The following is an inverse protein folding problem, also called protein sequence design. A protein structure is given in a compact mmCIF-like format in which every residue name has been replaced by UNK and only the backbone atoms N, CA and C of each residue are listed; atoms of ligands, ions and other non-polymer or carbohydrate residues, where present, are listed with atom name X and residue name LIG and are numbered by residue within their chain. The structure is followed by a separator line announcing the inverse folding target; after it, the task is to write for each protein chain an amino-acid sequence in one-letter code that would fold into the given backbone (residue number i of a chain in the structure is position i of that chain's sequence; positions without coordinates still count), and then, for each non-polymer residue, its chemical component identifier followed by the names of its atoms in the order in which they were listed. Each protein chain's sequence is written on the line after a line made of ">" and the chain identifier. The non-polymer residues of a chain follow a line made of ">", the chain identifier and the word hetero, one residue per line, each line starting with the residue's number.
data_IF_144060312376
#
_entry.id   IF_144060312376
#
_cell.length_a   1.000
_cell.length_b   1.000
_cell.length_c   1.000
_cell.angle_alpha   90.00
_cell.angle_beta   90.00
_cell.angle_gamma   90.00
#
_symmetry.space_group_name_H-M   'P 1'
#
loop_
_entity.id
_entity.type
_entity.pdbx_description
1 polymer ?
#
# COMPACT_ATOMS: atom_id res chain seq x y z
N UNK A 1 -57.72 -54.41 -56.35
CA UNK A 1 -56.87 -52.71 -55.92
C UNK A 1 -56.84 -52.15 -54.60
N UNK A 2 -55.97 -52.32 -53.29
CA UNK A 2 -55.10 -51.82 -52.25
C UNK A 2 -54.79 -50.82 -53.11
N UNK A 3 -54.97 -49.83 -52.47
CA UNK A 3 -54.35 -48.25 -52.12
C UNK A 3 -53.90 -48.35 -50.70
N UNK A 4 -52.39 -47.98 -50.60
CA UNK A 4 -51.35 -48.42 -49.50
C UNK A 4 -52.21 -46.56 -48.49
N UNK A 5 -52.56 -46.79 -47.38
CA UNK A 5 -52.50 -46.06 -46.12
C UNK A 5 -51.46 -44.60 -45.94
N UNK A 6 -51.78 -44.03 -46.39
CA UNK A 6 -50.96 -42.66 -46.12
C UNK A 6 -50.64 -42.58 -44.64
N UNK A 7 -49.61 -42.31 -44.65
CA UNK A 7 -48.82 -42.42 -42.91
C UNK A 7 -49.02 -41.00 -42.55
N UNK A 8 -49.88 -40.66 -41.28
CA UNK A 8 -50.66 -39.46 -41.00
C UNK A 8 -49.40 -37.96 -40.70
N UNK A 9 -49.82 -36.72 -42.07
CA UNK A 9 -49.05 -36.05 -42.24
C UNK A 9 -48.80 -34.78 -40.99
N UNK A 10 -50.17 -35.40 -40.36
CA UNK A 10 -50.08 -34.36 -39.25
C UNK A 10 -49.08 -34.65 -37.85
N UNK A 11 -48.17 -35.60 -37.89
CA UNK A 11 -46.94 -36.28 -36.88
C UNK A 11 -45.98 -35.22 -37.26
N UNK A 12 -45.27 -35.01 -38.66
CA UNK A 12 -44.01 -34.33 -38.99
C UNK A 12 -44.06 -32.98 -39.15
N UNK A 13 -45.76 -32.40 -39.46
CA UNK A 13 -46.11 -30.81 -39.01
C UNK A 13 -45.74 -30.46 -37.38
N UNK A 14 -46.01 -31.04 -36.29
CA UNK A 14 -46.04 -31.19 -35.11
C UNK A 14 -44.73 -30.80 -34.35
N UNK A 15 -44.13 -31.87 -34.98
CA UNK A 15 -42.48 -32.29 -34.80
C UNK A 15 -41.61 -30.61 -36.13
N UNK A 16 -42.04 -30.70 -36.56
CA UNK A 16 -41.25 -29.57 -37.85
C UNK A 16 -41.88 -27.95 -37.11
N UNK A 17 -43.21 -27.98 -36.17
CA UNK A 17 -43.22 -26.83 -35.25
C UNK A 17 -42.48 -26.98 -34.26
N UNK A 18 -42.44 -27.93 -33.10
CA UNK A 18 -41.66 -28.11 -32.14
C UNK A 18 -40.15 -27.72 -32.36
N UNK A 19 -39.56 -27.99 -33.11
CA UNK A 19 -38.12 -28.03 -33.97
C UNK A 19 -38.32 -26.36 -34.07
N UNK A 20 -38.96 -25.93 -35.03
CA UNK A 20 -38.67 -24.75 -35.23
C UNK A 20 -38.69 -23.40 -33.72
N UNK A 21 -39.95 -23.79 -33.08
CA UNK A 21 -39.86 -23.33 -31.62
C UNK A 21 -38.81 -23.12 -30.80
N UNK A 22 -38.23 -24.71 -30.98
CA UNK A 22 -36.74 -24.87 -29.89
C UNK A 22 -35.77 -23.80 -30.66
N UNK A 23 -35.77 -23.74 -32.15
CA UNK A 23 -34.54 -23.38 -32.88
C UNK A 23 -35.02 -21.94 -32.95
N UNK A 24 -35.84 -21.03 -32.64
CA UNK A 24 -35.92 -19.67 -32.20
C UNK A 24 -35.87 -19.69 -30.63
N UNK A 25 -36.24 -20.08 -29.59
CA UNK A 25 -35.91 -19.81 -28.18
C UNK A 25 -35.24 -20.45 -27.91
N UNK A 26 -34.23 -21.19 -28.37
CA UNK A 26 -32.99 -21.87 -27.60
C UNK A 26 -31.62 -21.05 -27.72
N UNK A 27 -31.76 -19.74 -28.59
CA UNK A 27 -30.72 -18.96 -28.28
C UNK A 27 -30.69 -17.95 -27.29
N UNK A 28 -32.70 -17.48 -27.58
CA UNK A 28 -33.12 -16.56 -26.11
C UNK A 28 -32.91 -16.82 -24.81
N UNK A 29 -32.74 -18.13 -24.66
CA UNK A 29 -32.52 -19.35 -23.28
C UNK A 29 -31.28 -18.93 -23.53
N UNK A 30 -30.55 -19.39 -24.42
CA UNK A 30 -29.09 -19.26 -23.47
C UNK A 30 -28.26 -18.08 -23.60
N UNK A 31 -28.87 -16.96 -24.16
CA UNK A 31 -28.69 -15.70 -24.05
C UNK A 31 -29.52 -15.27 -22.76
N UNK A 32 -30.37 -15.58 -22.37
CA UNK A 32 -30.99 -15.74 -20.68
C UNK A 32 -29.60 -16.52 -19.51
N UNK A 33 -29.37 -17.30 -19.92
CA UNK A 33 -28.66 -18.69 -18.64
C UNK A 33 -26.87 -17.57 -19.43
N UNK A 34 -26.66 -17.36 -20.33
CA UNK A 34 -25.41 -16.69 -20.27
C UNK A 34 -25.34 -15.14 -19.78
N UNK A 35 -26.23 -14.41 -19.81
CA UNK A 35 -26.28 -13.26 -19.20
C UNK A 35 -26.70 -13.23 -17.84
N UNK A 36 -27.11 -14.25 -17.10
CA UNK A 36 -27.53 -14.91 -15.70
C UNK A 36 -26.48 -15.19 -15.13
N UNK A 37 -25.59 -16.33 -15.69
CA UNK A 37 -24.32 -16.42 -15.16
C UNK A 37 -23.37 -15.20 -15.42
N UNK A 38 -23.36 -14.58 -16.04
CA UNK A 38 -22.56 -13.24 -16.52
C UNK A 38 -23.03 -12.43 -15.03
N UNK A 39 -23.86 -11.62 -14.87
CA UNK A 39 -24.47 -11.75 -13.91
C UNK A 39 -23.94 -12.00 -12.65
N UNK A 40 -24.41 -13.51 -12.09
CA UNK A 40 -23.47 -13.41 -10.83
C UNK A 40 -22.04 -13.44 -10.89
N UNK A 41 -21.57 -13.44 -11.88
CA UNK A 41 -19.89 -13.97 -12.29
C UNK A 41 -19.58 -12.71 -11.89
N UNK A 42 -20.10 -11.51 -12.55
CA UNK A 42 -19.19 -10.75 -12.71
C UNK A 42 -19.73 -9.15 -11.74
N UNK A 43 -20.81 -9.31 -11.46
CA UNK A 43 -21.26 -8.49 -10.78
C UNK A 43 -20.77 -8.04 -9.23
N UNK A 44 -20.90 -9.05 -8.50
CA UNK A 44 -20.03 -9.22 -6.65
C UNK A 44 -19.19 -8.62 -7.11
N UNK A 45 -18.94 -7.21 -6.39
CA UNK A 45 -18.01 -6.50 -5.42
C UNK A 45 -17.87 -6.80 -3.76
N UNK A 46 -17.44 -7.70 -3.09
CA UNK A 46 -17.31 -7.92 -2.17
C UNK A 46 -15.55 -8.26 -1.20
N UNK A 47 -15.60 -7.35 0.02
CA UNK A 47 -13.96 -7.35 -0.17
C UNK A 47 -13.90 -8.98 0.89
N UNK A 48 -13.18 -9.06 1.66
CA UNK A 48 -12.86 -9.71 2.81
C UNK A 48 -12.85 -8.98 3.62
N UNK A 49 -13.65 -8.84 4.43
CA UNK A 49 -14.54 -8.18 6.19
C UNK A 49 -13.77 -8.66 7.12
N UNK A 50 -12.79 -8.05 8.39
CA UNK A 50 -12.53 -8.64 9.32
C UNK A 50 -12.85 -8.09 10.36
N UNK A 51 -13.58 -8.18 11.04
CA UNK A 51 -14.72 -7.56 12.51
C UNK A 51 -13.22 -7.14 13.60
N UNK A 52 -12.49 -7.99 14.12
CA UNK A 52 -11.02 -7.56 14.97
C UNK A 52 -10.72 -6.36 14.51
N UNK A 53 -9.96 -5.49 14.33
CA UNK A 53 -9.79 -3.87 13.98
C UNK A 53 -8.54 -4.07 13.93
N UNK A 54 -7.27 -4.99 14.35
CA UNK A 54 -6.27 -5.49 14.31
C UNK A 54 -5.59 -6.48 13.07
N UNK A 55 -6.45 -7.37 12.71
CA UNK A 55 -6.99 -8.41 11.52
C UNK A 55 -7.67 -7.13 10.39
N UNK A 56 -8.72 -6.50 10.35
CA UNK A 56 -9.01 -5.63 9.39
C UNK A 56 -7.78 -4.61 9.09
N UNK A 57 -6.90 -3.92 9.95
CA UNK A 57 -6.04 -2.96 9.55
C UNK A 57 -4.50 -4.31 8.61
N UNK A 58 -4.24 -5.49 9.12
CA UNK A 58 -3.34 -5.87 8.44
C UNK A 58 -4.23 -6.97 6.74
N UNK A 59 -5.26 -6.93 6.66
CA UNK A 59 -5.78 -7.78 5.70
C UNK A 59 -6.75 -7.30 4.98
N UNK A 60 -7.36 -5.52 5.81
CA UNK A 60 -8.70 -5.14 5.04
C UNK A 60 -8.34 -4.58 4.09
N UNK A 61 -9.97 -4.23 3.36
CA UNK A 61 -9.77 -3.77 1.83
C UNK A 61 -9.98 -2.14 2.39
N UNK A 62 -8.93 -1.24 1.60
CA UNK A 62 -9.65 -0.01 1.25
C UNK A 62 -9.77 0.77 -0.01
N UNK A 63 -9.96 -0.56 -1.00
CA UNK A 63 -10.74 -0.46 -1.88
C UNK A 63 -9.62 -0.02 -3.40
N UNK A 64 -8.53 -0.37 -3.16
CA UNK A 64 -7.68 -0.43 -4.43
C UNK A 64 -7.49 -1.40 -5.31
N UNK A 65 -8.06 -2.51 -4.55
CA UNK A 65 -8.30 -4.01 -5.35
C UNK A 65 -9.20 -3.78 -6.49
N UNK A 66 -10.03 -2.31 -7.02
CA UNK A 66 -11.02 -2.67 -7.67
C UNK A 66 -10.30 -1.71 -8.66
N UNK A 67 -9.48 -0.73 -8.50
CA UNK A 67 -8.38 -0.18 -9.69
C UNK A 67 -7.28 -0.62 -9.99
N UNK A 68 -6.63 -1.00 -8.82
CA UNK A 68 -4.97 -1.67 -9.27
C UNK A 68 -4.98 -2.94 -8.59
N UNK A 69 -5.64 -3.46 -8.15
CA UNK A 69 -5.65 -5.24 -8.09
C UNK A 69 -5.15 -6.15 -8.59
N UNK A 70 -3.88 -6.66 -8.56
CA UNK A 70 -4.01 -7.80 -8.81
C UNK A 70 -4.93 -9.04 -8.83
N UNK A 71 -5.25 -10.09 -9.98
CA UNK A 71 -6.03 -11.42 -9.91
C UNK A 71 -5.11 -12.14 -9.09
N UNK A 72 -5.78 -12.42 -7.94
CA UNK A 72 -4.72 -13.18 -6.35
C UNK A 72 -4.24 -14.56 -7.23
N UNK A 73 -4.60 -14.93 -8.04
CA UNK A 73 -3.86 -16.43 -8.59
C UNK A 73 -2.64 -15.64 -9.49
N UNK A 74 -2.77 -14.89 -10.13
CA UNK A 74 -1.74 -14.30 -11.02
C UNK A 74 -0.85 -14.31 -10.17
N UNK A 75 -0.87 -13.39 -9.05
CA UNK A 75 -0.51 -12.85 -7.72
C UNK A 75 0.86 -13.67 -7.38
N UNK A 76 -0.39 -15.12 -7.20
CA UNK A 76 -0.14 -16.30 -6.10
C UNK A 76 1.27 -16.78 -7.29
N UNK A 77 1.03 -16.84 -8.65
CA UNK A 77 1.83 -17.14 -9.40
C UNK A 77 3.19 -16.91 -9.86
N UNK A 78 2.98 -15.28 -9.78
CA UNK A 78 4.53 -14.86 -10.58
C UNK A 78 6.18 -15.13 -9.46
N UNK A 79 5.52 -14.76 -8.28
CA UNK A 79 6.96 -15.01 -7.88
C UNK A 79 7.39 -16.58 -8.07
N UNK A 80 6.96 -17.72 -8.69
CA UNK A 80 7.33 -19.04 -9.44
C UNK A 80 7.76 -18.14 -10.84
N UNK A 81 7.02 -17.75 -11.21
CA UNK A 81 7.42 -17.83 -13.21
C UNK A 81 8.53 -16.90 -13.09
N UNK A 82 8.60 -15.81 -12.33
CA UNK A 82 9.31 -14.57 -12.36
C UNK A 82 10.42 -14.79 -11.52
N UNK A 83 10.67 -15.57 -11.06
CA UNK A 83 11.85 -15.95 -9.41
C UNK A 83 12.63 -15.01 -10.07
N UNK A 84 13.54 -15.10 -10.94
CA UNK A 84 14.69 -14.22 -11.61
C UNK A 84 14.64 -12.65 -11.21
N UNK A 85 13.71 -11.99 -11.18
CA UNK A 85 13.65 -10.77 -10.28
C UNK A 85 13.41 -10.52 -9.18
N UNK A 86 13.22 -11.93 -8.59
CA UNK A 86 13.11 -11.07 -7.03
C UNK A 86 14.58 -11.31 -6.09
N UNK A 87 14.86 -10.68 -5.17
CA UNK A 87 16.34 -10.84 -4.65
C UNK A 87 16.77 -12.45 -3.46
N UNK A 88 15.16 -13.17 -3.88
CA UNK A 88 15.57 -14.52 -3.08
C UNK A 88 14.07 -15.03 -3.26
N UNK A 89 13.64 -15.98 -2.33
CA UNK A 89 12.18 -16.79 -2.25
C UNK A 89 11.01 -15.79 -2.27
N UNK A 90 10.20 -15.91 -3.06
CA UNK A 90 9.12 -15.22 -2.73
C UNK A 90 8.83 -13.96 -2.50
N UNK A 91 7.50 -13.19 -2.14
CA UNK A 91 7.30 -11.64 -1.87
C UNK A 91 7.90 -11.89 -0.65
N UNK A 92 8.35 -12.79 0.59
CA UNK A 92 9.00 -12.77 1.65
C UNK A 92 10.34 -11.85 1.62
N UNK A 93 11.15 -11.91 0.52
CA UNK A 93 12.26 -11.84 -0.08
C UNK A 93 12.15 -9.72 -0.42
N UNK A 94 11.23 -9.25 -0.59
CA UNK A 94 10.62 -8.08 -0.86
C UNK A 94 10.56 -7.62 0.90
N UNK A 95 10.62 -8.11 1.72
CA UNK A 95 10.21 -7.75 3.47
C UNK A 95 8.93 -7.93 3.19
N UNK A 96 8.27 -8.69 2.43
CA UNK A 96 6.78 -8.45 2.57
C UNK A 96 6.81 -9.48 4.19
N UNK A 97 5.65 -9.29 5.05
CA UNK A 97 5.48 -10.43 6.63
C UNK A 97 4.17 -11.30 6.14
N UNK A 98 4.87 -12.63 6.18
CA UNK A 98 3.30 -13.70 6.35
C UNK A 98 3.57 -13.95 7.50
N UNK A 99 2.40 -14.07 8.24
CA UNK A 99 1.70 -14.58 9.41
C UNK A 99 1.76 -16.45 9.07
N UNK A 100 1.63 -17.17 10.12
CA UNK A 100 1.50 -18.67 9.83
C UNK A 100 0.07 -19.01 9.65
N UNK A 101 -0.37 -19.78 8.62
CA UNK A 101 -1.43 -20.14 8.17
C UNK A 101 -1.80 -19.09 6.79
N UNK A 102 -1.29 -17.82 6.92
CA UNK A 102 -1.80 -17.07 5.36
C UNK A 102 -1.53 -17.40 4.57
N UNK A 103 -1.95 -16.71 3.33
CA UNK A 103 -1.76 -16.76 1.88
C UNK A 103 -1.02 -15.56 1.35
N UNK A 104 -1.47 -14.52 2.20
CA UNK A 104 -1.38 -13.45 2.20
C UNK A 104 -0.73 -12.53 2.87
N UNK A 105 0.61 -11.73 2.37
CA UNK A 105 1.22 -10.89 3.56
C UNK A 105 0.69 -9.84 4.08
N UNK A 106 0.55 -9.55 5.32
CA UNK A 106 0.15 -8.56 6.61
C UNK A 106 0.54 -7.49 5.38
N UNK A 107 -0.68 -6.56 4.89
CA UNK A 107 -0.83 -5.27 4.26
C UNK A 107 -1.29 -5.99 2.50
N UNK A 108 -1.73 -6.70 2.50
CA UNK A 108 -2.38 -7.67 1.18
C UNK A 108 -3.88 -7.47 1.43
N UNK A 109 -5.13 -6.83 1.33
CA UNK A 109 -6.32 -7.05 1.47
C UNK A 109 -6.97 -7.62 -0.11
N UNK A 110 -7.93 -8.41 0.12
CA UNK A 110 -8.33 -9.56 -1.38
C UNK A 110 -10.00 -9.05 -1.28
N UNK A 111 -10.47 -8.88 -2.68
CA UNK A 111 -11.65 -8.34 -2.57
C UNK A 111 -12.21 -9.65 -3.85
N UNK A 112 -13.12 -9.88 -3.80
CA UNK A 112 -14.50 -10.40 -5.08
C UNK A 112 -14.42 -9.28 -5.89
N UNK A 113 -14.19 -9.07 -7.49
CA UNK A 113 -14.26 -8.08 -8.13
C UNK A 113 -13.84 -8.19 -9.63
N UNK A 114 -15.27 -7.88 -10.55
CA UNK A 114 -15.25 -8.08 -12.19
C UNK A 114 -14.55 -10.07 -12.05
N UNK A 115 -15.44 -10.55 -11.48
CA UNK A 115 -15.32 -12.30 -11.41
C UNK A 115 -14.01 -12.50 -11.27
N UNK A 116 -13.07 -11.78 -10.22
CA UNK A 116 -11.92 -13.18 -9.96
C UNK A 116 -11.78 -12.63 -9.14
N UNK A 117 -10.91 -13.07 -7.48
CA UNK A 117 -10.47 -12.47 -6.36
C UNK A 117 -9.64 -11.44 -7.00
N UNK A 118 -9.36 -10.13 -6.59
CA UNK A 118 -8.38 -9.51 -6.43
C UNK A 118 -7.36 -9.06 -5.04
N UNK A 119 -6.57 -8.65 -5.49
CA UNK A 119 -5.54 -8.13 -4.33
C UNK A 119 -4.71 -7.58 -4.61
N UNK A 120 -4.28 -6.24 -3.50
CA UNK A 120 -3.52 -5.10 -3.13
C UNK A 120 -3.36 -4.82 -1.82
N UNK A 121 -1.89 -3.74 -1.82
CA UNK A 121 -1.45 -3.05 -0.62
C UNK A 121 -2.87 -2.15 -0.17
N UNK A 122 -2.90 -2.77 1.65
CA UNK A 122 -3.40 -1.68 2.21
C UNK A 122 -2.61 -0.99 3.03
N UNK A 123 -2.90 -0.17 4.22
CA UNK A 123 -1.83 0.70 5.33
C UNK A 123 -0.99 -0.56 5.82
N UNK A 124 -0.89 -1.73 6.09
CA UNK A 124 0.09 -2.09 6.85
C UNK A 124 1.31 -2.80 6.26
N UNK A 125 1.35 -2.41 4.90
CA UNK A 125 2.44 -2.96 4.27
C UNK A 125 3.28 -2.03 4.23
N UNK A 126 2.92 -0.75 5.19
CA UNK A 126 3.94 0.31 5.10
C UNK A 126 4.10 0.63 6.50
N UNK A 127 3.39 -0.08 7.53
CA UNK A 127 2.74 0.88 8.88
C UNK A 127 2.36 -0.51 9.72
N UNK A 128 3.61 -1.76 9.40
CA UNK A 128 3.53 -2.75 10.14
C UNK A 128 5.05 -3.33 10.56
N UNK A 129 5.59 -3.66 11.52
CA UNK A 129 7.35 -4.22 11.07
C UNK A 129 6.95 -5.45 12.53
N UNK A 130 8.53 -6.30 11.90
CA UNK A 130 8.72 -7.13 12.85
C UNK A 130 9.66 -6.87 14.08
N UNK A 131 10.05 -7.02 15.00
CA UNK A 131 10.88 -7.42 16.40
C UNK A 131 11.36 -8.08 16.95
N UNK A 132 12.75 -8.37 16.88
CA UNK A 132 13.16 -9.62 18.26
C UNK A 132 13.62 -8.76 19.10
N UNK A 133 13.54 -9.12 20.23
CA UNK A 133 13.90 -8.99 21.94
C UNK A 133 15.23 -9.12 21.90
N UNK A 134 15.30 -10.31 21.36
CA UNK A 134 17.00 -10.72 21.56
C UNK A 134 17.09 -11.33 19.87
N UNK A 135 18.62 -11.35 18.98
CA UNK A 135 19.03 -11.82 18.18
C UNK A 135 18.60 -13.51 17.98
N UNK A 136 18.26 -13.80 18.71
CA UNK A 136 17.67 -15.27 19.21
C UNK A 136 16.38 -15.46 18.83
N UNK A 137 15.38 -14.83 19.52
CA UNK A 137 14.10 -14.26 20.06
C UNK A 137 13.36 -14.66 18.66
N UNK A 138 11.83 -15.21 18.30
CA UNK A 138 11.03 -15.39 17.29
C UNK A 138 10.46 -13.44 17.32
N UNK A 139 10.77 -13.29 16.12
CA UNK A 139 10.38 -11.90 15.75
C UNK A 139 8.75 -11.96 16.12
N UNK A 140 8.39 -10.82 16.28
CA UNK A 140 7.19 -10.42 17.17
C UNK A 140 6.78 -9.38 15.66
N UNK A 141 5.27 -9.54 15.36
CA UNK A 141 4.35 -8.33 14.63
C UNK A 141 4.36 -7.09 15.69
N UNK A 142 4.34 -5.88 15.11
CA UNK A 142 3.99 -4.38 15.77
C UNK A 142 3.40 -3.63 14.58
N UNK A 143 1.98 -3.65 14.83
CA UNK A 143 1.18 -2.66 13.80
C UNK A 143 1.04 -1.37 14.58
N UNK A 144 1.57 -0.42 13.31
CA UNK A 144 1.66 1.09 13.35
C UNK A 144 2.65 1.31 13.64
N UNK A 145 3.72 0.18 13.36
CA UNK A 145 5.41 0.97 13.22
C UNK A 145 6.15 1.10 11.74
N UNK A 146 6.96 1.68 11.70
CA UNK A 146 7.81 1.44 10.49
C UNK A 146 7.89 0.53 10.06
N UNK A 147 7.26 0.16 8.72
CA UNK A 147 7.90 -1.21 7.98
C UNK A 147 9.36 -1.18 7.24
N UNK A 148 10.27 -0.69 8.29
CA UNK A 148 11.69 -0.86 7.89
C UNK A 148 12.18 -2.26 7.03
N UNK A 149 11.47 -3.32 6.59
CA UNK A 149 11.94 -4.32 5.51
C UNK A 149 11.82 -4.46 4.52
N UNK A 150 10.08 -3.70 4.53
CA UNK A 150 9.73 -3.68 3.08
C UNK A 150 10.32 -2.77 1.92
N UNK A 151 10.65 -3.37 0.73
CA UNK A 151 11.07 -2.61 -0.23
C UNK A 151 10.05 -2.68 -1.40
N UNK A 152 10.04 -1.50 -1.00
CA UNK A 152 8.32 -1.00 -1.91
C UNK A 152 9.01 -0.81 -3.61
N UNK A 153 10.82 -0.37 -3.61
CA UNK A 153 10.70 -0.39 -4.83
C UNK A 153 11.49 -1.16 -5.78
N UNK A 154 11.81 -2.39 -5.00
CA UNK A 154 12.02 -3.83 -5.55
C UNK A 154 10.78 -4.19 -5.67
N UNK A 155 10.01 -4.07 -4.97
CA UNK A 155 8.46 -4.47 -5.42
C UNK A 155 7.95 -3.80 -6.42
N UNK A 156 8.17 -2.54 -6.44
CA UNK A 156 7.50 -2.24 -7.94
C UNK A 156 8.41 -2.21 -9.23
N UNK A 157 9.99 -2.80 -9.10
CA UNK A 157 10.12 -3.09 -10.02
C UNK A 157 10.40 -4.64 -10.35
N UNK A 158 10.25 -6.08 -9.66
CA UNK A 158 9.84 -6.79 -9.48
C UNK A 158 8.62 -7.39 -11.01
N UNK A 159 7.48 -6.51 -10.36
CA UNK A 159 6.39 -6.27 -11.19
C UNK A 159 6.05 -5.73 -13.04
N UNK A 160 7.66 -4.82 -12.52
CA UNK A 160 7.63 -4.13 -13.84
C UNK A 160 8.84 -4.74 -15.20
N UNK A 161 9.39 -5.36 -14.65
CA UNK A 161 10.73 -6.48 -15.39
C UNK A 161 9.88 -7.73 -15.56
N UNK A 162 9.53 -8.18 -15.09
CA UNK A 162 8.50 -9.38 -15.29
C UNK A 162 7.80 -9.22 -16.14
N UNK A 163 6.81 -8.35 -16.16
CA UNK A 163 5.93 -7.95 -16.97
C UNK A 163 6.79 -7.54 -18.88
N UNK A 164 7.93 -6.82 -18.37
CA UNK A 164 8.73 -6.72 -19.33
C UNK A 164 8.96 -8.30 -20.18
N UNK A 165 9.21 -9.29 -19.32
CA UNK A 165 10.08 -10.60 -19.63
C UNK A 165 9.14 -11.24 -20.85
N UNK A 166 9.80 -12.50 -21.12
CA UNK A 166 8.84 -13.18 -22.28
C UNK A 166 8.20 -14.19 -21.19
N UNK A 167 8.45 -14.79 -20.06
CA UNK A 167 7.53 -15.73 -18.95
C UNK A 167 6.19 -15.01 -18.69
N UNK A 168 5.98 -13.45 -18.54
CA UNK A 168 4.42 -12.43 -18.54
C UNK A 168 3.64 -12.96 -19.54
N UNK A 169 3.51 -14.26 -19.75
CA UNK A 169 2.60 -14.86 -20.76
C UNK A 169 1.57 -16.04 -20.11
N UNK A 170 0.40 -16.21 -20.86
CA UNK A 170 -0.92 -17.03 -20.68
C UNK A 170 0.23 -18.59 -20.77
N UNK A 171 1.31 -18.99 -21.71
CA UNK A 171 1.93 -20.17 -21.34
C UNK A 171 2.62 -20.20 -20.37
N UNK A 172 3.11 -19.44 -19.65
CA UNK A 172 3.42 -20.07 -18.43
C UNK A 172 3.00 -19.76 -16.93
N UNK A 173 1.94 -18.68 -16.79
CA UNK A 173 1.16 -18.12 -15.94
C UNK A 173 -0.11 -19.04 -15.98
N UNK A 174 -0.58 -19.36 -16.61
CA UNK A 174 -2.04 -20.29 -16.45
C UNK A 174 -1.82 -21.60 -16.11
N UNK A 175 -0.41 -22.12 -16.22
CA UNK A 175 -0.72 -23.86 -16.24
C UNK A 175 0.07 -23.28 -14.49
N UNK A 176 0.90 -22.71 -13.71
CA UNK A 176 1.41 -22.47 -12.62
C UNK A 176 0.17 -22.20 -11.81
N UNK A 177 -1.18 -20.91 -12.37
CA UNK A 177 -1.95 -20.75 -11.48
C UNK A 177 -2.74 -22.19 -11.47
N UNK A 178 -2.90 -23.24 -12.42
CA UNK A 178 -3.89 -24.28 -12.78
C UNK A 178 -3.05 -25.36 -11.03
N UNK A 179 -1.74 -25.43 -11.32
CA UNK A 179 -1.17 -26.30 -10.17
C UNK A 179 -1.27 -25.74 -9.07
N UNK A 180 -1.50 -24.21 -8.79
CA UNK A 180 -1.40 -23.99 -7.31
C UNK A 180 -2.79 -23.74 -6.97
N UNK A 181 -4.12 -23.73 -7.78
CA UNK A 181 -5.49 -23.87 -7.27
C UNK A 181 -6.26 -24.65 -7.18
N UNK A 182 -5.24 -25.91 -7.46
CA UNK A 182 -6.07 -27.35 -7.81
C UNK A 182 -6.60 -27.81 -9.22
N UNK A 183 -6.45 -26.77 -9.78
CA UNK A 183 -7.55 -27.15 -11.24
C UNK A 183 -8.13 -25.24 -11.56
N UNK A 184 -8.53 -25.53 -12.98
CA UNK A 184 -9.56 -24.50 -13.39
C UNK A 184 -10.40 -24.62 -14.60
N UNK A 185 -11.74 -23.85 -14.26
CA UNK A 185 -12.46 -24.88 -15.02
C UNK A 185 -12.41 -23.78 -16.17
N UNK A 186 -12.97 -24.11 -17.02
CA UNK A 186 -12.43 -24.18 -18.80
C UNK A 186 -12.79 -22.27 -19.19
N UNK A 187 -13.49 -21.64 -18.26
CA UNK A 187 -14.05 -20.49 -18.91
C UNK A 187 -12.80 -19.69 -17.98
N UNK A 188 -11.89 -19.98 -16.93
CA UNK A 188 -11.08 -19.25 -16.35
C UNK A 188 -9.76 -19.65 -16.83
N UNK A 189 -9.70 -20.93 -17.71
CA UNK A 189 -7.91 -21.05 -17.98
C UNK A 189 -8.23 -20.70 -19.58
N UNK A 190 -9.14 -20.55 -20.52
CA UNK A 190 -9.38 -20.27 -21.80
C UNK A 190 -9.80 -18.80 -21.99
N UNK A 191 -10.20 -18.06 -21.29
CA UNK A 191 -10.77 -16.87 -20.64
C UNK A 191 -10.29 -16.00 -19.87
N UNK A 192 -10.76 -16.02 -19.07
CA UNK A 192 -10.53 -14.82 -17.60
C UNK A 192 -9.31 -14.60 -17.81
N UNK A 193 -8.49 -16.11 -17.41
CA UNK A 193 -6.58 -15.34 -16.96
C UNK A 193 -5.85 -15.18 -18.01
N UNK A 194 -6.15 -15.92 -19.42
CA UNK A 194 -5.85 -15.32 -21.04
C UNK A 194 -5.81 -13.71 -20.73
N UNK A 195 -6.91 -13.53 -20.62
CA UNK A 195 -7.46 -12.17 -20.35
C UNK A 195 -7.05 -11.06 -19.36
N UNK A 196 -6.61 -11.28 -18.41
CA UNK A 196 -6.11 -10.63 -17.07
C UNK A 196 -5.09 -10.92 -17.19
N UNK A 197 -4.08 -11.75 -17.89
CA UNK A 197 -2.74 -11.62 -17.94
C UNK A 197 -2.55 -10.72 -19.38
N UNK A 198 -2.74 -10.36 -20.25
CA UNK A 198 -2.98 -9.60 -21.13
C UNK A 198 -3.13 -8.14 -21.10
N UNK A 199 -4.12 -7.77 -20.31
CA UNK A 199 -4.34 -6.54 -19.66
C UNK A 199 -3.70 -6.03 -18.56
N UNK A 200 -3.21 -6.61 -17.73
CA UNK A 200 -2.15 -6.35 -17.04
C UNK A 200 -0.55 -6.21 -17.25
N UNK A 201 -0.49 -6.94 -18.52
CA UNK A 201 0.56 -7.06 -18.82
C UNK A 201 0.93 -5.59 -19.66
N UNK A 202 -0.04 -4.87 -20.18
CA UNK A 202 -0.01 -3.76 -21.13
C UNK A 202 -0.13 -2.49 -19.70
N UNK A 203 -1.06 -2.91 -19.19
CA UNK A 203 -1.18 -1.64 -17.84
C UNK A 203 -0.04 -1.68 -17.10
N UNK A 204 0.68 -2.71 -16.58
CA UNK A 204 2.13 -2.50 -15.99
C UNK A 204 3.03 -1.80 -16.99
N UNK A 205 3.12 -2.36 -18.27
CA UNK A 205 4.32 -1.70 -19.21
C UNK A 205 3.61 -0.43 -19.77
N UNK A 206 2.58 -0.05 -19.58
CA UNK A 206 2.19 1.65 -18.96
C UNK A 206 2.63 2.51 -18.21
N UNK A 207 2.71 2.01 -17.01
CA UNK A 207 3.34 2.49 -15.64
C UNK A 207 4.76 2.25 -15.49
N UNK A 208 5.09 1.29 -16.13
CA UNK A 208 6.71 1.16 -16.62
C UNK A 208 7.15 2.24 -17.26
N UNK A 209 6.70 2.91 -17.97
CA UNK A 209 7.09 3.78 -18.86
C UNK A 209 7.06 5.15 -17.97
N UNK A 210 5.81 5.39 -17.64
CA UNK A 210 5.86 6.72 -16.85
C UNK A 210 6.96 6.60 -15.58
N UNK A 211 6.71 5.76 -15.23
CA UNK A 211 7.79 5.73 -13.96
C UNK A 211 9.49 5.34 -14.25
N UNK A 212 9.97 5.32 -15.27
CA UNK A 212 11.24 5.26 -15.86
C UNK A 212 11.66 6.55 -14.96
N UNK A 213 11.98 7.46 -15.26
CA UNK A 213 12.90 8.08 -13.89
C UNK A 213 12.80 7.89 -12.54
N UNK A 214 12.07 7.05 -11.87
CA UNK A 214 11.96 6.33 -10.76
C UNK A 214 12.99 5.49 -10.69
N UNK A 215 12.89 4.47 -11.67
CA UNK A 215 13.69 3.40 -12.10
C UNK A 215 15.12 3.88 -11.98
N UNK A 216 15.60 5.29 -12.38
CA UNK A 216 16.83 5.57 -12.53
C UNK A 216 17.64 6.39 -11.67
N UNK A 217 16.71 6.39 -10.32
CA UNK A 217 17.31 6.91 -9.43
C UNK A 217 18.36 5.70 -8.64
N UNK A 218 18.76 6.24 -8.19
CA UNK A 218 19.68 5.23 -6.40
C UNK A 218 18.41 4.67 -5.83
N UNK A 219 18.72 3.23 -6.12
CA UNK A 219 17.75 2.52 -4.85
C UNK A 219 17.46 2.79 -3.44
N UNK A 220 16.35 3.39 -3.17
CA UNK A 220 16.11 3.49 -1.71
C UNK A 220 16.23 2.81 -0.49
N UNK A 221 16.21 1.38 -1.09
CA UNK A 221 16.62 0.42 0.14
C UNK A 221 14.83 -0.18 0.64
N UNK A 222 15.35 -0.77 1.63
CA UNK A 222 14.02 -1.31 2.21
C UNK A 222 13.80 -0.15 2.99
N UNK A 223 12.45 0.29 3.87
CA UNK A 223 11.86 0.94 4.83
C UNK A 223 11.36 2.71 4.23
N UNK A 224 11.80 2.50 2.79
CA UNK A 224 11.45 3.93 2.60
C UNK A 224 11.06 4.10 1.08
N UNK A 225 10.27 4.98 1.03
CA UNK A 225 8.93 5.27 -0.06
C UNK A 225 9.25 6.79 -0.58
N UNK A 226 9.07 6.56 -1.97
CA UNK A 226 8.93 8.26 -2.63
C UNK A 226 7.68 8.20 -2.55
N UNK A 227 6.59 8.91 -1.86
CA UNK A 227 5.20 9.21 -1.93
C UNK A 227 4.71 10.48 -3.28
N UNK A 228 5.97 11.20 -3.98
CA UNK A 228 5.46 11.95 -4.45
C UNK A 228 5.89 11.73 -5.69
N UNK A 229 6.47 10.83 -5.99
CA UNK A 229 7.01 10.75 -7.30
C UNK A 229 6.06 9.73 -7.84
N UNK A 230 5.20 9.16 -7.03
CA UNK A 230 3.94 7.95 -7.49
C UNK A 230 2.97 9.35 -8.05
N UNK A 231 2.56 10.52 -7.23
CA UNK A 231 1.48 11.32 -7.35
C UNK A 231 2.04 12.26 -8.63
N UNK A 232 3.54 12.78 -9.36
CA UNK A 232 3.66 13.52 -10.08
C UNK A 232 3.06 12.35 -11.29
N UNK A 233 3.56 11.42 -11.22
CA UNK A 233 3.04 9.89 -12.17
C UNK A 233 1.40 10.39 -12.71
N UNK A 234 0.81 10.34 -11.57
CA UNK A 234 -1.00 10.37 -11.56
C UNK A 234 -0.76 11.67 -12.52
N UNK A 235 -0.18 12.88 -12.03
CA UNK A 235 -0.83 14.37 -12.38
C UNK A 235 -0.10 14.57 -13.73
N UNK A 236 0.87 13.76 -14.36
CA UNK A 236 1.67 13.77 -15.52
C UNK A 236 1.82 15.02 -15.50
N UNK A 237 2.95 15.13 -14.20
CA UNK A 237 4.12 16.15 -14.43
C UNK A 237 5.34 15.82 -15.36
N UNK A 238 5.62 17.13 -15.63
CA UNK A 238 6.62 17.01 -16.88
C UNK A 238 8.13 16.54 -16.13
N UNK A 239 8.41 15.64 -15.80
CA UNK A 239 9.61 15.09 -14.72
C UNK A 239 11.05 15.37 -15.47
N UNK A 240 10.53 15.46 -17.22
CA UNK A 240 12.10 15.92 -17.81
C UNK A 240 12.44 17.10 -16.98
N UNK A 241 11.38 18.16 -17.02
CA UNK A 241 11.85 19.68 -16.69
C UNK A 241 12.09 19.95 -15.64
N UNK A 242 11.57 19.02 -14.05
CA UNK A 242 12.06 19.14 -13.33
C UNK A 242 13.19 19.23 -12.41
N UNK A 243 13.63 20.35 -11.64
CA UNK A 243 15.20 20.29 -11.63
C UNK A 243 15.53 19.19 -10.58
N UNK A 244 16.67 18.76 -10.66
CA UNK A 244 17.44 17.14 -10.17
C UNK A 244 16.75 16.82 -9.14
N UNK A 245 16.63 18.40 -7.72
CA UNK A 245 16.79 18.11 -6.34
C UNK A 245 15.14 17.87 -6.23
N UNK A 246 14.67 17.93 -7.00
CA UNK A 246 12.70 17.64 -7.12
C UNK A 246 12.58 16.22 -7.09
N UNK A 247 13.37 15.24 -7.87
CA UNK A 247 13.22 14.34 -8.56
C UNK A 247 13.12 13.04 -7.33
N UNK A 248 13.79 13.35 -6.52
CA UNK A 248 14.37 12.42 -5.49
C UNK A 248 13.09 12.70 -4.01
N UNK A 249 12.03 11.87 -3.47
CA UNK A 249 11.96 12.34 -2.25
C UNK A 249 11.73 11.10 -1.27
N UNK A 250 12.77 10.14 -1.47
CA UNK A 250 12.26 8.65 -0.26
C UNK A 250 12.93 9.17 0.62
N UNK A 251 11.21 8.81 1.46
CA UNK A 251 11.28 9.34 2.93
C UNK A 251 11.14 7.79 3.83
N UNK A 252 12.00 7.54 4.94
CA UNK A 252 11.47 6.65 5.92
C UNK A 252 9.64 6.45 6.28
N UNK A 253 9.16 5.27 6.63
CA UNK A 253 8.01 5.24 6.90
C UNK A 253 7.75 5.86 8.15
N UNK A 254 6.74 6.89 8.73
CA UNK A 254 6.71 7.48 9.76
C UNK A 254 5.49 6.00 10.52
N UNK A 255 5.96 6.36 12.38
CA UNK A 255 4.65 5.65 12.99
C UNK A 255 3.29 6.50 12.71
N UNK A 256 2.44 5.59 13.24
CA UNK A 256 0.83 5.94 12.60
C UNK A 256 -0.02 5.39 13.92
N UNK A 257 0.79 5.61 15.35
CA UNK A 257 0.17 5.65 16.71
C UNK A 257 -0.34 7.31 16.92
N UNK A 258 -1.35 6.94 18.18
CA UNK A 258 -1.21 7.69 19.14
C UNK A 258 -2.24 9.34 17.91
N UNK A 259 -2.90 8.99 16.83
CA UNK A 259 -3.49 9.93 16.03
C UNK A 259 -4.33 10.71 16.58
N UNK A 260 -5.10 10.40 18.00
CA UNK A 260 -5.60 11.77 18.33
C UNK A 260 -5.10 12.91 19.07
N UNK A 261 -3.63 12.22 19.95
CA UNK A 261 -2.99 13.51 20.31
C UNK A 261 -1.86 13.87 19.02
N UNK A 262 -2.25 13.79 18.25
CA UNK A 262 -1.40 14.53 17.06
C UNK A 262 -2.72 15.53 16.48
N UNK A 263 -3.85 15.64 16.56
CA UNK A 263 -4.95 16.61 16.26
C UNK A 263 -5.12 17.89 17.04
N UNK A 264 -4.11 17.72 18.39
CA UNK A 264 -4.13 19.24 19.02
C UNK A 264 -2.88 19.36 19.30
N UNK A 265 -2.16 20.73 19.24
CA UNK A 265 -0.85 21.32 20.23
C UNK A 265 -1.41 22.41 21.09
N UNK A 266 -0.39 23.07 21.18
CA UNK A 266 -0.51 23.52 23.25
C UNK A 266 -1.38 24.83 22.65
N UNK A 267 -0.99 25.31 21.43
CA UNK A 267 -1.90 26.44 20.73
C UNK A 267 -3.14 26.44 20.46
N UNK A 268 -3.82 25.30 20.39
CA UNK A 268 -4.73 24.91 20.30
C UNK A 268 -5.08 24.32 18.60
N UNK A 269 -3.95 24.73 18.04
CA UNK A 269 -3.90 24.29 16.20
C UNK A 269 -3.87 23.00 16.41
N UNK A 270 -4.26 22.40 15.14
CA UNK A 270 -3.22 21.10 14.64
C UNK A 270 -2.17 21.19 14.25
N UNK A 271 -1.32 19.60 14.38
CA UNK A 271 0.12 19.56 14.63
C UNK A 271 -0.26 19.41 13.08
N UNK A 272 1.40 20.08 12.74
CA UNK A 272 2.22 19.51 10.99
C UNK A 272 2.44 18.29 11.11
N UNK A 273 1.68 17.22 10.36
CA UNK A 273 2.03 16.41 9.39
C UNK A 273 2.40 16.29 8.45
N UNK A 274 2.58 14.47 8.55
CA UNK A 274 4.24 14.08 7.72
C UNK A 274 5.63 14.26 8.00
N UNK A 275 6.59 14.13 7.70
CA UNK A 275 7.35 14.48 7.92
C UNK A 275 8.03 16.16 7.77
N UNK A 276 7.32 16.03 6.62
CA UNK A 276 7.50 17.61 6.13
C UNK A 276 6.65 18.64 6.16
N UNK A 277 5.43 17.99 7.27
CA UNK A 277 4.72 19.19 7.88
C UNK A 277 3.34 19.31 6.96
N UNK A 278 3.52 18.83 5.83
CA UNK A 278 3.07 19.40 4.32
C UNK A 278 1.18 19.07 4.52
N UNK A 279 0.56 18.38 5.53
CA UNK A 279 -0.69 18.49 6.22
C UNK A 279 -1.20 18.93 7.61
N UNK A 280 -2.50 19.37 8.15
CA UNK A 280 -2.71 19.18 9.47
C UNK A 280 -3.89 18.24 10.00
N UNK A 281 -4.48 17.58 8.86
CA UNK A 281 -5.46 17.01 9.09
C UNK A 281 -5.22 15.18 8.69
N UNK A 282 -5.39 14.22 10.34
CA UNK A 282 -4.96 13.17 9.68
C UNK A 282 -6.03 12.57 9.30
N UNK A 283 -7.38 12.85 8.90
CA UNK A 283 -8.40 11.91 8.36
C UNK A 283 -7.99 12.82 6.51
N UNK A 284 -7.40 13.50 6.20
CA UNK A 284 -7.56 13.75 4.97
C UNK A 284 -5.44 13.19 4.46
N UNK A 285 -4.66 13.31 5.86
CA UNK A 285 -3.56 12.16 5.77
C UNK A 285 -3.89 10.82 5.09
N UNK A 286 -4.34 9.86 6.32
CA UNK A 286 -5.17 8.66 5.65
C UNK A 286 -5.73 8.03 4.61
N UNK A 287 -6.44 9.45 4.10
CA UNK A 287 -6.91 9.33 2.75
C UNK A 287 -6.34 9.56 1.56
N UNK A 288 -5.13 10.35 1.84
CA UNK A 288 -3.69 10.67 0.58
C UNK A 288 -3.11 9.16 0.83
N UNK A 289 -2.83 8.71 2.06
CA UNK A 289 -2.36 7.42 2.38
C UNK A 289 -2.65 6.27 1.24
N UNK A 290 -4.30 5.90 1.48
CA UNK A 290 -4.97 5.33 1.01
C UNK A 290 -4.73 5.24 -0.72
N UNK A 291 -4.83 6.55 -1.42
CA UNK A 291 -4.54 6.82 -2.11
C UNK A 291 -3.42 6.31 -2.52
N UNK A 292 -2.20 6.21 -2.44
CA UNK A 292 -0.69 5.38 -2.05
C UNK A 292 -0.93 4.17 -2.47
N UNK A 293 -1.82 3.57 -1.84
CA UNK A 293 -2.27 2.06 -1.68
C UNK A 293 -3.18 1.55 -2.70
N UNK A 294 -3.26 2.58 -4.31
CA UNK A 294 -3.98 2.17 -5.36
C UNK A 294 -5.66 2.61 -5.60
N UNK A 295 -6.10 3.11 -4.50
CA UNK A 295 -7.53 3.51 -4.35
C UNK A 295 -7.97 5.08 -5.22
N UNK A 296 -8.79 5.31 -5.37
CA UNK A 296 -9.10 6.41 -6.13
C UNK A 296 -10.45 6.90 -5.34
N UNK A 297 -11.07 8.10 -6.30
CA UNK A 297 -11.73 8.91 -5.93
C UNK A 297 -13.41 8.01 -6.17
N UNK A 298 -13.57 7.07 -7.09
CA UNK A 298 -14.80 6.31 -7.10
C UNK A 298 -14.52 4.94 -6.45
N UNK A 299 -13.25 4.70 -6.17
CA UNK A 299 -12.88 3.27 -5.48
C UNK A 299 -12.65 3.09 -4.28
N UNK A 300 -12.48 4.15 -3.65
CA UNK A 300 -12.23 4.35 -1.57
C UNK A 300 -12.81 3.49 -1.28
N UNK A 301 -13.21 3.07 -0.51
CA UNK A 301 -13.63 1.97 1.17
C UNK A 301 -13.72 3.36 2.26
N UNK A 302 -14.74 4.46 2.66
CA UNK A 302 -14.28 5.46 3.36
C UNK A 302 -14.71 4.50 4.63
N UNK A 303 -16.38 3.24 4.35
CA UNK A 303 -16.30 2.71 5.73
C UNK A 303 -15.31 2.37 6.79
N UNK A 304 -14.90 1.38 5.36
CA UNK A 304 -13.01 0.72 5.83
C UNK A 304 -12.18 1.22 6.58
N UNK A 305 -12.04 2.79 5.90
CA UNK A 305 -11.14 3.53 6.14
C UNK A 305 -11.46 4.16 7.48
N UNK A 306 -12.35 4.66 7.37
CA UNK A 306 -12.80 5.35 8.85
C UNK A 306 -13.10 4.52 10.15
N UNK A 307 -13.12 3.33 9.96
CA UNK A 307 -12.66 2.05 11.27
C UNK A 307 -11.67 1.90 11.39
N UNK A 308 -10.48 1.70 10.28
CA UNK A 308 -9.22 1.97 10.82
C UNK A 308 -8.47 3.26 11.43
N UNK A 309 -9.27 4.52 10.98
CA UNK A 309 -9.18 5.73 11.36
C UNK A 309 -9.27 5.76 13.09
N UNK A 310 -10.60 5.24 13.03
CA UNK A 310 -11.29 5.56 14.29
C UNK A 310 -10.20 4.00 15.67
N UNK A 311 -9.64 3.32 15.23
CA UNK A 311 -8.66 2.29 15.68
C UNK A 311 -7.28 3.42 16.28
N UNK A 312 -6.88 3.63 14.94
CA UNK A 312 -5.22 4.89 14.80
C UNK A 312 -5.69 5.76 16.38
N UNK A 313 -6.73 6.46 16.53
CA UNK A 313 -6.89 7.55 17.41
C UNK A 313 -6.24 7.28 18.45
N UNK A 314 -6.58 5.83 19.31
CA UNK A 314 -6.16 5.71 20.37
C UNK A 314 -5.16 4.50 20.64
N UNK A 315 -4.97 3.89 19.45
CA UNK A 315 -3.74 2.89 19.48
C UNK A 315 -2.10 3.36 19.61
N UNK A 316 -1.63 3.28 21.10
CA UNK A 316 -0.04 3.45 21.41
C UNK A 316 0.56 2.45 20.84
N UNK A 317 2.29 2.40 20.36
CA UNK A 317 2.79 1.64 20.93
C UNK A 317 3.04 0.30 22.22
N UNK A 318 3.81 -0.49 21.68
CA UNK A 318 3.74 -1.20 23.18
C UNK A 318 5.07 -1.14 24.03
N UNK A 319 5.04 -0.89 24.96
CA UNK A 319 6.59 -0.69 25.92
C UNK A 319 7.42 -1.14 25.60
N UNK A 320 8.82 -0.96 26.25
CA UNK A 320 9.87 -1.02 26.08
C UNK A 320 10.05 -2.40 26.79
N UNK A 321 10.21 -3.58 26.75
CA UNK A 321 10.38 -5.10 26.97
C UNK A 321 11.77 -5.14 27.86
N UNK A 322 12.47 -4.29 28.00
CA UNK A 322 13.72 -4.80 28.38
C UNK A 322 13.73 -3.43 29.92
N UNK A 323 14.59 -4.34 30.74
CA UNK A 323 14.78 -3.82 32.12
C UNK A 323 15.37 -2.65 31.88
N UNK A 324 15.17 -1.02 32.57
CA UNK A 324 15.58 0.04 32.73
C UNK A 324 16.87 0.29 33.68
N UNK A 325 17.34 0.74 33.71
CA UNK A 325 18.55 1.46 34.85
C UNK A 325 17.94 2.66 35.01
N UNK A 326 17.30 2.78 36.30
CA UNK A 326 16.60 3.76 37.19
C UNK A 326 17.47 5.14 36.98
N UNK A 327 18.60 4.94 37.48
CA UNK A 327 19.63 5.70 38.07
C UNK A 327 20.14 6.61 36.76
N UNK A 328 20.49 5.83 35.70
CA UNK A 328 20.87 6.49 34.45
C UNK A 328 19.64 6.89 33.75
N UNK A 329 18.50 6.69 33.64
CA UNK A 329 17.24 7.03 33.13
C UNK A 329 16.99 8.28 34.07
N UNK A 330 17.23 8.09 35.22
CA UNK A 330 16.94 9.70 35.89
C UNK A 330 18.12 10.77 35.19
N UNK A 331 19.12 10.58 35.27
CA UNK A 331 20.07 11.18 34.65
C UNK A 331 19.79 11.27 33.60
N UNK A 332 19.12 10.95 32.49
CA UNK A 332 19.01 11.35 30.92
C UNK A 332 17.68 11.83 31.05
N UNK A 333 17.24 11.90 32.35
CA UNK A 333 15.31 12.79 31.98
C UNK A 333 16.12 14.24 32.46
N UNK A 334 17.35 14.61 33.22
CA UNK A 334 17.49 15.62 33.56
C UNK A 334 18.34 16.83 31.85
N UNK A 335 18.87 15.48 31.05
CA UNK A 335 19.14 16.01 30.10
C UNK A 335 18.42 16.13 28.85
N UNK A 336 17.26 15.49 28.75
CA UNK A 336 16.31 15.40 27.62
C UNK A 336 15.45 16.93 28.41
N UNK A 337 15.03 16.97 29.46
CA UNK A 337 14.12 18.68 29.57
C UNK A 337 15.13 19.54 29.19
N UNK A 338 16.49 19.57 29.44
CA UNK A 338 17.37 20.80 29.11
C UNK A 338 17.45 20.89 27.41
N UNK A 339 17.78 19.91 26.97
CA UNK A 339 17.96 19.67 25.14
C UNK A 339 16.63 19.26 24.19
N UNK A 340 15.67 18.89 24.55
CA UNK A 340 15.05 17.43 24.03
C UNK A 340 13.42 18.19 23.87
N UNK A 341 12.91 19.09 25.22
CA UNK A 341 11.73 19.01 25.80
C UNK A 341 10.96 19.92 24.62
N UNK A 342 11.75 20.67 24.72
CA UNK A 342 10.86 21.48 23.48
C UNK A 342 10.37 21.51 22.35
N UNK A 343 11.20 20.59 21.57
CA UNK A 343 11.01 19.96 20.62
C UNK A 343 10.08 18.79 20.34
N UNK A 344 10.13 18.20 21.52
CA UNK A 344 9.48 16.27 21.24
C UNK A 344 8.31 16.41 22.32
N UNK A 345 8.15 17.36 23.66
CA UNK A 345 7.28 17.34 24.31
C UNK A 345 8.11 16.75 25.54
N UNK A 346 7.70 17.06 27.01
CA UNK A 346 8.27 17.25 28.25
C UNK A 346 8.55 15.72 28.49
N UNK A 347 7.54 15.17 28.12
CA UNK A 347 8.24 12.97 28.07
C UNK A 347 8.49 12.76 26.78
N UNK A 348 8.50 13.38 25.63
CA UNK A 348 8.04 12.88 24.31
C UNK A 348 7.18 11.83 23.71
N UNK A 349 6.01 11.80 24.96
CA UNK A 349 4.68 11.41 24.66
C UNK A 349 3.35 11.91 24.88
N UNK A 350 3.75 12.97 25.73
CA UNK A 350 2.75 14.17 25.76
C UNK A 350 1.69 14.41 24.49
N UNK A 351 2.50 14.97 23.55
CA UNK A 351 2.60 15.79 22.33
C UNK A 351 2.08 17.40 23.02
N UNK A 352 2.90 17.74 23.83
CA UNK A 352 2.41 18.97 24.48
C UNK A 352 4.21 19.94 24.18
N UNK A 353 4.12 21.21 24.03
CA UNK A 353 5.38 21.79 24.08
C UNK A 353 5.57 22.58 23.39
N UNK A 354 6.12 23.97 22.90
CA UNK A 354 6.56 25.23 22.87
C UNK A 354 6.64 24.95 21.01
N UNK A 355 7.37 24.53 20.62
CA UNK A 355 7.55 23.68 19.21
C UNK A 355 6.88 22.30 19.03
N UNK A 356 6.24 21.77 19.29
CA UNK A 356 5.76 20.33 19.49
C UNK A 356 4.59 20.14 18.31
N UNK A 357 5.44 19.48 17.01
CA UNK A 357 4.49 19.06 16.09
C UNK A 357 4.50 20.34 14.94
N UNK A 358 5.06 21.79 15.40
CA UNK A 358 5.87 22.78 14.73
C UNK A 358 6.82 22.29 13.66
N UNK A 359 6.81 23.01 12.42
CA UNK A 359 7.89 23.19 11.63
C UNK A 359 9.35 23.35 11.94
N UNK A 360 10.41 23.08 12.07
CA UNK A 360 11.68 23.35 11.92
C UNK A 360 11.89 24.08 11.36
N UNK A 361 12.59 25.01 10.68
CA UNK A 361 12.97 25.43 9.14
C UNK A 361 13.80 24.59 8.83
N UNK A 362 14.38 24.25 7.43
CA UNK A 362 15.10 23.40 7.12
C UNK A 362 16.87 23.81 7.36
N UNK A 363 16.88 25.21 7.38
CA UNK A 363 18.16 25.53 7.71
C UNK A 363 19.06 25.69 9.23
N UNK A 364 17.67 25.54 9.66
CA UNK A 364 17.89 25.26 11.72
C UNK A 364 18.08 24.14 11.85
N UNK A 365 17.19 23.29 11.35
CA UNK A 365 17.04 21.10 11.99
C UNK A 365 18.49 20.65 10.71
N UNK A 366 19.53 21.30 9.52
CA UNK A 366 19.94 21.06 8.88
C UNK A 366 20.22 19.43 8.54
N UNK A 367 19.05 18.72 8.31
CA UNK A 367 18.92 17.33 7.83
C UNK A 367 18.75 17.47 6.09
N UNK A 368 19.09 16.37 5.81
CA UNK A 368 18.56 15.89 4.37
C UNK A 368 17.28 17.02 4.06
N UNK A 369 17.38 17.79 2.36
CA UNK A 369 16.65 18.41 2.43
C UNK A 369 15.57 17.73 1.45
N UNK A 370 16.10 16.78 0.51
CA UNK A 370 15.73 16.32 -0.99
C UNK A 370 14.16 15.85 -0.89
N UNK A 371 13.36 14.83 0.44
CA UNK A 371 12.00 14.87 0.57
C UNK A 371 11.34 16.55 0.65
N UNK A 372 11.95 17.63 1.25
CA UNK A 372 11.33 18.58 1.63
C UNK A 372 11.42 19.25 -0.33
N UNK A 373 12.19 19.04 -0.62
CA UNK A 373 12.57 20.11 -2.20
C UNK A 373 11.44 19.19 -3.17
N UNK A 374 11.93 17.85 -3.23
CA UNK A 374 10.40 17.07 -4.03
C UNK A 374 9.29 17.07 -3.73
N UNK A 375 8.50 17.42 -2.48
CA UNK A 375 7.16 18.27 -2.63
C UNK A 375 7.28 19.77 -2.69
N UNK A 376 6.51 20.18 -3.97
CA UNK A 376 6.72 21.27 -4.67
C UNK A 376 5.35 21.55 -4.49
N UNK A 377 5.10 23.09 -4.41
CA UNK A 377 4.20 24.08 -4.44
C UNK A 377 2.90 23.66 -5.46
N UNK A 378 3.53 23.56 -7.08
CA UNK A 378 2.88 22.66 -7.86
C UNK A 378 2.10 21.70 -7.00
N UNK A 379 2.81 20.97 -6.64
CA UNK A 379 2.19 19.43 -6.93
C UNK A 379 1.25 19.30 -5.23
N UNK A 380 1.25 20.56 -4.73
CA UNK A 380 0.29 20.56 -3.08
C UNK A 380 -0.69 20.90 -4.18
N UNK A 381 -1.03 22.38 -4.79
CA UNK A 381 -1.70 22.75 -5.72
C UNK A 381 -2.56 21.50 -6.59
N UNK A 382 -1.79 20.64 -7.31
CA UNK A 382 -2.88 19.27 -7.80
C UNK A 382 -3.35 18.33 -6.90
N UNK A 383 -2.49 17.77 -5.80
CA UNK A 383 -3.48 17.35 -5.01
C UNK A 383 -4.41 17.87 -4.11
N UNK A 384 -4.61 19.25 -4.16
CA UNK A 384 -6.01 19.71 -3.43
C UNK A 384 -6.93 19.61 -4.53
N UNK A 385 -6.29 19.07 -5.67
CA UNK A 385 -7.29 19.07 -6.83
C UNK A 385 -8.13 17.19 -7.25
N UNK A 386 -7.08 16.37 -6.24
CA UNK A 386 -7.71 14.93 -5.97
C UNK A 386 -9.32 14.93 -4.94
N UNK A 387 -9.93 14.18 -5.16
CA UNK A 387 -11.55 14.39 -4.73
C UNK A 387 -12.00 16.03 -4.91
N UNK A 388 -12.08 16.42 -5.88
CA UNK A 388 -12.86 17.41 -6.17
C UNK A 388 -14.25 16.98 -6.72
N UNK A 389 -15.06 17.64 -5.82
CA UNK A 389 -16.85 17.18 -6.11
C UNK A 389 -17.15 16.53 -5.30
N UNK A 390 -16.20 16.18 -4.38
CA UNK A 390 -16.60 14.65 -3.22
C UNK A 390 -16.53 15.73 -2.09
N UNK A 391 -17.27 15.34 -1.23
CA UNK A 391 -17.38 16.02 0.42
C UNK A 391 -16.01 15.91 1.12
N UNK A 392 -14.83 14.96 1.05
CA UNK A 392 -13.84 14.70 1.60
C UNK A 392 -12.62 15.05 0.44
N UNK A 393 -13.11 16.13 0.09
CA UNK A 393 -12.05 16.80 -0.98
C UNK A 393 -10.60 17.49 0.19
N UNK A 394 -9.74 16.92 -0.78
CA UNK A 394 -8.14 17.80 -0.02
C UNK A 394 -8.05 19.45 -0.14
N UNK A 395 -7.93 20.10 1.48
CA UNK A 395 -8.03 21.32 1.47
C UNK A 395 -6.80 21.56 2.37
N UNK A 396 -5.57 20.87 2.71
CA UNK A 396 -4.77 21.08 4.03
C UNK A 396 -3.49 20.69 3.37
N UNK A 397 -3.67 20.24 2.66
CA UNK A 397 -1.92 20.11 1.88
C UNK A 397 -1.35 21.59 1.38
N UNK A 398 0.06 21.84 1.95
CA UNK A 398 0.73 23.00 1.45
C UNK A 398 2.11 22.62 1.46
N UNK A 399 3.38 23.69 0.65
CA UNK A 399 3.99 23.32 0.81
C UNK A 399 4.92 23.98 1.88
N UNK A 400 5.79 23.52 3.27
CA UNK A 400 6.26 24.17 3.50
C UNK A 400 7.53 24.54 3.64
N UNK A 401 8.94 24.17 4.58
CA UNK A 401 10.19 24.90 4.34
C UNK A 401 10.78 24.49 5.90
N UNK A 402 10.50 23.35 5.92
CA UNK A 402 11.30 22.33 6.98
C UNK A 402 10.79 20.57 7.03
N UNK A 403 11.11 20.54 8.71
CA UNK A 403 10.98 18.91 8.99
C UNK A 403 9.50 19.40 10.15
N UNK A 404 8.68 18.60 10.58
CA UNK A 404 7.84 18.66 11.33
C UNK A 404 8.72 17.87 13.20
N UNK A 405 8.53 18.42 13.85
CA UNK A 405 9.05 18.35 15.04
C UNK A 405 8.06 17.08 15.79
N UNK A 406 8.42 15.92 15.60
CA UNK A 406 7.51 14.88 15.90
C UNK A 406 7.84 14.06 17.03
N UNK A 407 6.63 13.47 18.06
CA UNK A 407 6.66 13.28 19.29
C UNK A 407 7.59 11.86 19.32
N UNK A 408 7.80 11.80 20.47
CA UNK A 408 8.79 10.46 20.52
C UNK A 408 8.13 8.89 21.22
N UNK A 409 7.43 8.71 20.68
CA UNK A 409 6.15 7.81 21.22
C UNK A 409 6.73 7.03 20.27
N UNK A 410 7.06 5.92 21.02
CA UNK A 410 7.54 4.59 20.80
C UNK A 410 9.00 4.60 19.79
N UNK A 411 9.95 5.30 19.70
CA UNK A 411 11.28 6.10 19.27
C UNK A 411 12.21 4.38 19.21
N UNK A 412 11.77 3.59 20.36
CA UNK A 412 12.60 2.04 20.33
C UNK A 412 12.48 1.35 19.41
N UNK A 413 11.35 1.54 18.86
CA UNK A 413 10.49 0.85 16.91
C UNK A 413 11.24 1.65 16.12
N UNK A 414 11.68 2.48 16.38
CA UNK A 414 11.69 3.66 15.18
C UNK A 414 12.96 3.89 14.09
N UNK A 415 14.00 3.30 15.18
CA UNK A 415 14.95 2.98 14.26
C UNK A 415 15.18 2.25 12.95
N UNK A 416 15.56 2.56 11.77
CA UNK A 416 16.79 3.70 11.59
C UNK A 416 15.95 4.75 12.03
N UNK A 417 16.59 6.14 12.27
CA UNK A 417 16.38 7.48 12.63
C UNK A 417 16.32 8.66 11.65
N UNK A 418 15.54 9.62 11.70
CA UNK A 418 15.63 10.62 10.53
C UNK A 418 14.35 10.80 9.81
N UNK A 419 14.40 11.84 9.15
CA UNK A 419 12.79 11.10 8.00
C UNK A 419 13.34 10.56 6.53
N UNK A 420 14.72 10.07 6.84
CA UNK A 420 15.30 9.35 5.63
C UNK A 420 15.98 8.32 6.01
N UNK A 421 15.99 7.66 7.48
CA UNK A 421 16.24 6.55 8.28
C UNK A 421 17.96 6.67 8.05
N UNK A 422 18.50 7.79 7.76
CA UNK A 422 19.97 7.59 7.87
C UNK A 422 20.96 7.36 8.92
N UNK A 423 20.09 7.15 10.22
CA UNK A 423 21.00 7.00 11.41
C UNK A 423 20.74 5.73 11.68
N UNK A 424 21.61 4.95 12.04
CA UNK A 424 20.98 3.41 12.46
C UNK A 424 20.97 3.23 14.19
N UNK A 425 20.88 4.04 15.11
CA UNK A 425 20.99 3.85 16.47
C UNK A 425 20.52 4.93 16.81
N UNK A 426 19.93 5.13 17.93
CA UNK A 426 19.74 6.36 19.10
C UNK A 426 21.11 6.92 19.35
N UNK A 427 21.87 5.85 19.61
CA UNK A 427 23.28 6.15 19.78
C UNK A 427 24.20 7.39 18.99
N UNK A 428 23.90 7.13 17.98
CA UNK A 428 24.49 7.38 16.48
C UNK A 428 23.75 8.78 16.54
N UNK A 429 22.65 9.22 16.47
CA UNK A 429 21.62 10.29 16.49
C UNK A 429 22.00 11.23 17.59
N UNK A 430 22.27 10.97 18.94
CA UNK A 430 22.96 11.57 19.80
C UNK A 430 24.89 12.27 19.37
N UNK A 431 25.12 11.62 18.65
CA UNK A 431 26.19 11.90 18.20
C UNK A 431 26.50 13.17 17.79
N UNK A 432 27.67 13.66 17.35
CA UNK A 432 27.65 14.63 16.11
C UNK A 432 27.79 14.00 14.70
N UNK A 433 26.79 14.94 14.08
CA UNK A 433 26.85 14.33 12.49
C UNK A 433 27.98 13.79 11.71
N UNK A 434 29.63 14.52 12.52
CA UNK A 434 30.17 13.57 11.27
C UNK A 434 31.19 12.58 12.03
N UNK A 435 30.64 12.16 13.37
CA UNK A 435 30.70 10.88 13.67
C UNK A 435 30.07 9.76 13.79
N UNK A 436 28.70 10.06 12.95
CA UNK A 436 27.31 9.24 12.40
C UNK A 436 27.97 8.02 10.89
N UNK A 437 27.94 7.09 11.34
CA UNK A 437 27.81 5.23 10.65
C UNK A 437 27.53 6.42 9.50
N UNK A 438 28.39 6.42 8.07
CA UNK A 438 28.25 6.60 6.84
C UNK A 438 27.72 5.64 5.96
N UNK A 439 27.60 4.43 6.20
CA UNK A 439 27.31 3.36 5.43
C UNK A 439 26.83 2.43 6.90
N UNK A 440 25.80 1.58 6.33
CA UNK A 440 24.86 0.14 7.13
C UNK A 440 24.12 -0.21 6.63
N UNK A 441 23.45 -1.53 7.32
CA UNK A 441 23.10 -2.32 6.43
C UNK A 441 21.27 -1.94 7.48
N UNK A 442 20.27 -2.15 6.40
CA UNK A 442 19.38 -2.06 7.24
C UNK A 442 17.97 -3.01 6.17
N UNK A 443 17.09 -3.17 6.89
CA UNK A 443 16.03 -4.65 6.16
C UNK A 443 16.98 -6.25 6.44
N UNK A 444 17.83 -6.37 7.94
CA UNK A 444 18.18 -7.54 7.90
C UNK A 444 16.76 -8.23 8.54
N UNK A 445 17.27 -9.75 8.71
CA UNK A 445 16.23 -10.99 9.40
C UNK A 445 16.23 -11.05 10.44
#
# INVERSE_FOLDING_TARGET
>A
MNTPESVPTTHRLRLARTLLRILVLLPWLLLLLAGSYALVRFVPDEPVVHADPVEHFKYGSTGGERASGFPYWIWQALPTVCAEHLPGPGYASLGLIFEEGRDLPVGVSKRRHLGIDRVFLNCAACHAGLVRDTPAAPARLVVGMPAHRFDILAFQRFFFECAAGPTFSREFIVPEIERLSGGLGLVDRYLVYPVAIALMRERLLMLRARFGFVSAQAPWGPGRVDTFNAAKVLFNFPVQRLPARERLGAADFPSIWNQRKRMQRDDGERMELHWDGNNTHTEERNKSAAFGTGTTPPTIDLAAISRVEAWLLDLGPPAWPLPVDKTLAARGAALYAHYCADCHGASGSDFAGPKVGHVTPIADIATDPARLDSYTRDLAVNQATLYAGYPHRFRHFRKTWGYANMPLDGIWLRAPYLHNGSVPTLRDLLEPAFARPTCFVRGGT
#
